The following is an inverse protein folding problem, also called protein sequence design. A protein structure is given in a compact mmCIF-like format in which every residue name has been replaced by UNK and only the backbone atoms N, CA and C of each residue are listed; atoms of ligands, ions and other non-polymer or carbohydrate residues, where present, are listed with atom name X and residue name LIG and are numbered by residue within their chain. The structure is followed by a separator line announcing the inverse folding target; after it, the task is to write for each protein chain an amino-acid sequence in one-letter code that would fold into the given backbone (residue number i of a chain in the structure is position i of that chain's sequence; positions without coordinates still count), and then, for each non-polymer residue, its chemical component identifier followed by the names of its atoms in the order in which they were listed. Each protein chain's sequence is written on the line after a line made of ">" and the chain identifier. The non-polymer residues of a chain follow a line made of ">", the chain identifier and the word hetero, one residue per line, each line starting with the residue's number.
data_IF_889814943318
#
_entry.id   IF_889814943318
#
_cell.length_a   1.000
_cell.length_b   1.000
_cell.length_c   1.000
_cell.angle_alpha   90.00
_cell.angle_beta   90.00
_cell.angle_gamma   90.00
#
_symmetry.space_group_name_H-M   'P 1'
#
loop_
_entity.id
_entity.type
_entity.pdbx_description
1 polymer ?
#
# COMPACT_ATOMS: atom_id res chain seq x y z
N UNK A 1 -34.73 14.09 -25.97
CA UNK A 1 -35.58 15.39 -26.32
C UNK A 1 -34.25 16.48 -25.55
N UNK A 2 -33.16 17.18 -26.24
CA UNK A 2 -32.27 17.65 -24.96
C UNK A 2 -32.94 19.35 -24.94
N UNK A 3 -33.05 19.90 -23.55
CA UNK A 3 -33.67 21.32 -23.40
C UNK A 3 -32.07 21.67 -23.05
N UNK A 4 -31.31 22.47 -23.90
CA UNK A 4 -30.12 23.49 -23.59
C UNK A 4 -31.22 25.05 -22.96
N UNK A 5 -30.38 25.56 -21.34
CA UNK A 5 -30.83 26.40 -20.72
C UNK A 5 -29.87 27.27 -21.24
N UNK A 6 -29.81 28.49 -22.05
CA UNK A 6 -28.82 29.52 -22.02
C UNK A 6 -29.25 30.45 -20.81
N UNK A 7 -27.95 30.83 -20.09
CA UNK A 7 -28.12 32.18 -19.17
C UNK A 7 -27.46 32.73 -19.11
N UNK A 8 -27.90 34.04 -20.39
CA UNK A 8 -26.46 35.26 -20.16
C UNK A 8 -27.03 36.34 -19.44
N UNK A 9 -26.36 37.17 -18.85
CA UNK A 9 -26.88 38.63 -17.92
C UNK A 9 -25.56 38.90 -17.11
N UNK A 10 -24.70 39.51 -18.16
CA UNK A 10 -24.33 41.16 -17.80
C UNK A 10 -24.25 42.04 -16.59
N UNK A 11 -22.88 41.94 -16.17
CA UNK A 11 -22.73 43.27 -16.03
C UNK A 11 -22.83 44.53 -14.46
N UNK A 12 -21.82 45.34 -13.94
CA UNK A 12 -21.86 46.19 -13.65
C UNK A 12 -22.10 46.80 -12.15
N UNK A 13 -20.91 46.93 -11.11
CA UNK A 13 -21.21 47.81 -9.74
C UNK A 13 -20.42 47.45 -8.76
N UNK A 14 -19.70 48.75 -8.90
CA UNK A 14 -18.82 49.70 -8.12
C UNK A 14 -17.43 49.00 -7.64
N UNK A 15 -16.39 50.07 -8.21
CA UNK A 15 -15.14 50.74 -7.70
C UNK A 15 -15.50 50.82 -6.21
N UNK A 16 -14.76 50.37 -5.41
CA UNK A 16 -15.06 51.25 -3.76
C UNK A 16 -13.15 52.03 -2.94
N UNK A 17 -12.65 52.81 -3.63
CA UNK A 17 -11.20 53.32 -3.20
C UNK A 17 -11.86 53.13 -1.36
N UNK A 18 -11.00 52.35 -1.12
CA UNK A 18 -10.88 52.43 0.73
C UNK A 18 -9.01 52.57 0.82
N UNK A 19 -8.56 53.54 1.12
CA UNK A 19 -7.24 53.52 1.50
C UNK A 19 -7.41 53.50 2.66
N UNK A 20 -6.56 51.42 3.06
CA UNK A 20 -6.20 50.92 4.40
C UNK A 20 -4.65 51.08 4.37
N UNK A 21 -4.36 52.02 5.24
CA UNK A 21 -3.33 52.14 5.66
C UNK A 21 -2.45 50.53 5.57
N UNK A 22 -0.95 50.55 4.72
CA UNK A 22 -0.78 49.16 4.66
C UNK A 22 0.61 49.19 6.09
N UNK A 23 0.03 48.37 7.02
CA UNK A 23 0.98 47.96 8.07
C UNK A 23 2.16 47.56 7.27
N UNK A 24 2.99 47.11 6.54
CA UNK A 24 3.98 46.56 6.28
C UNK A 24 4.61 45.51 7.36
N UNK A 25 3.73 44.70 7.86
CA UNK A 25 4.86 43.90 8.59
C UNK A 25 6.10 42.88 7.78
N UNK A 26 6.90 42.97 8.38
CA UNK A 26 8.23 41.68 7.85
C UNK A 26 7.49 40.73 8.30
N UNK A 27 7.09 39.73 7.38
CA UNK A 27 6.87 38.40 6.77
C UNK A 27 7.96 37.59 6.37
N UNK A 28 8.66 37.68 7.72
CA UNK A 28 9.60 36.43 7.54
C UNK A 28 9.42 35.58 6.76
N UNK A 29 10.59 35.51 5.43
CA UNK A 29 9.65 34.01 4.86
C UNK A 29 9.90 33.08 5.35
N UNK A 30 8.28 32.48 5.77
CA UNK A 30 7.96 31.09 6.02
C UNK A 30 8.44 30.03 5.20
N UNK A 31 9.79 29.30 5.30
CA UNK A 31 10.28 28.08 5.15
C UNK A 31 8.90 27.52 4.78
N UNK A 32 8.51 27.50 3.65
CA UNK A 32 7.94 26.36 2.74
C UNK A 32 8.63 25.09 2.55
N UNK A 33 9.32 24.85 3.39
CA UNK A 33 9.59 22.89 3.09
C UNK A 33 8.35 22.30 2.54
N UNK A 34 8.54 22.40 1.34
CA UNK A 34 7.72 21.17 0.47
C UNK A 34 8.43 19.99 0.96
N UNK A 35 8.35 19.52 2.19
CA UNK A 35 9.10 18.09 2.46
C UNK A 35 8.94 17.33 1.72
N UNK A 36 10.18 17.02 0.68
CA UNK A 36 9.79 16.24 -0.39
C UNK A 36 9.89 15.07 -0.29
N UNK A 37 8.42 14.66 -0.68
CA UNK A 37 8.62 12.92 -0.39
C UNK A 37 9.63 11.98 -0.93
N UNK A 38 9.62 11.28 0.50
CA UNK A 38 10.90 10.39 0.12
C UNK A 38 10.88 9.24 -1.27
N UNK A 39 12.20 9.29 -1.65
CA UNK A 39 12.49 8.48 -2.66
C UNK A 39 13.18 7.14 -2.30
N UNK A 40 11.68 5.97 -2.71
CA UNK A 40 11.82 4.80 -2.76
C UNK A 40 12.83 3.97 -3.66
N UNK A 41 12.69 4.38 -4.50
CA UNK A 41 13.29 4.22 -5.81
C UNK A 41 14.78 3.13 -5.28
N UNK A 42 15.23 2.18 -6.40
CA UNK A 42 16.10 1.65 -5.87
C UNK A 42 15.73 0.00 -5.91
N UNK A 43 17.39 -0.59 -6.09
CA UNK A 43 17.33 -2.42 -5.14
C UNK A 43 16.93 -2.21 -4.13
N UNK A 44 16.16 -2.75 -3.63
CA UNK A 44 16.05 -3.12 -1.74
C UNK A 44 16.36 -4.78 -1.38
N UNK A 45 17.49 -4.77 -0.72
CA UNK A 45 17.50 -6.49 -0.56
C UNK A 45 16.59 -6.73 1.19
N UNK A 46 16.20 -7.81 1.26
CA UNK A 46 15.02 -7.71 2.34
C UNK A 46 16.33 -8.55 3.72
N UNK A 47 16.56 -7.89 4.69
CA UNK A 47 17.06 -8.04 5.93
C UNK A 47 16.56 -9.00 7.00
N UNK A 48 15.69 -8.47 7.43
CA UNK A 48 14.59 -8.70 8.21
C UNK A 48 13.15 -8.99 8.05
N UNK A 49 12.48 -9.95 8.87
CA UNK A 49 10.85 -10.18 8.47
C UNK A 49 11.13 -10.09 10.26
N UNK A 50 9.69 -9.44 10.47
CA UNK A 50 9.33 -9.74 11.93
C UNK A 50 7.75 -10.11 11.43
N UNK A 51 7.38 -11.11 11.96
CA UNK A 51 6.10 -11.69 12.28
C UNK A 51 5.56 -11.58 14.06
N UNK A 52 4.99 -10.36 14.49
CA UNK A 52 4.63 -10.76 15.88
C UNK A 52 3.77 -12.28 15.92
N UNK A 53 4.35 -13.01 16.64
CA UNK A 53 3.21 -14.61 17.06
C UNK A 53 1.80 -13.90 16.81
N UNK A 54 1.08 -14.52 15.68
CA UNK A 54 -0.63 -14.39 15.89
C UNK A 54 -1.04 -14.45 16.70
N UNK A 55 -1.85 -13.68 17.54
CA UNK A 55 -2.52 -13.83 19.06
C UNK A 55 -3.25 -15.24 19.57
N UNK A 56 -3.25 -16.08 18.98
CA UNK A 56 -3.95 -17.16 18.96
C UNK A 56 -3.27 -18.66 18.60
N UNK A 57 -2.10 -18.60 18.41
CA UNK A 57 -1.34 -19.97 17.86
C UNK A 57 -0.17 -19.88 18.70
N UNK A 58 0.29 -19.77 19.96
CA UNK A 58 1.08 -21.25 20.52
C UNK A 58 1.57 -22.45 19.47
N UNK A 59 1.61 -22.56 18.58
CA UNK A 59 2.06 -23.82 17.84
C UNK A 59 3.73 -23.86 17.97
N UNK A 60 3.75 -24.58 19.01
CA UNK A 60 5.31 -24.72 19.45
C UNK A 60 6.03 -25.88 18.79
N UNK A 61 7.01 -25.48 17.51
CA UNK A 61 7.84 -26.35 16.83
C UNK A 61 7.29 -26.16 14.85
N UNK A 62 7.96 -25.24 14.54
CA UNK A 62 8.60 -25.86 12.81
C UNK A 62 9.97 -24.91 13.01
N UNK A 63 10.49 -26.00 13.96
CA UNK A 63 12.34 -26.11 13.31
C UNK A 63 12.56 -27.43 14.14
N UNK A 64 12.95 -28.90 13.32
CA UNK A 64 12.96 -29.25 13.66
C UNK A 64 13.28 -30.67 12.45
N UNK A 65 14.01 -30.98 11.99
CA UNK A 65 14.45 -32.25 10.62
C UNK A 65 15.00 -32.82 11.92
N UNK A 66 15.08 -34.80 11.29
CA UNK A 66 13.99 -35.59 10.74
C UNK A 66 13.75 -36.30 11.63
N UNK A 67 12.02 -36.48 12.15
CA UNK A 67 12.04 -37.78 12.49
C UNK A 67 10.87 -38.67 12.05
N UNK A 68 11.37 -39.80 11.77
CA UNK A 68 10.01 -40.78 11.38
C UNK A 68 8.84 -40.22 12.21
N UNK A 69 7.49 -40.06 11.33
CA UNK A 69 6.74 -40.08 12.28
C UNK A 69 5.27 -40.47 11.18
N UNK A 70 4.57 -41.55 11.25
CA UNK A 70 2.99 -42.27 10.40
C UNK A 70 2.56 -40.83 9.97
N UNK A 71 2.68 -40.83 8.78
CA UNK A 71 1.17 -39.96 8.23
C UNK A 71 0.13 -40.63 8.42
N UNK A 72 -0.43 -40.55 8.56
CA UNK A 72 -1.71 -40.87 9.39
C UNK A 72 -2.60 -39.85 9.72
N UNK A 73 -3.64 -39.62 9.13
CA UNK A 73 -5.22 -38.39 9.89
C UNK A 73 -4.61 -37.20 9.72
N UNK A 74 -4.22 -36.55 8.27
CA UNK A 74 -4.51 -35.15 8.35
C UNK A 74 -5.86 -34.66 7.47
N UNK A 75 -7.34 -34.21 7.84
CA UNK A 75 -8.45 -34.14 7.32
C UNK A 75 -8.16 -33.40 5.99
N UNK A 76 -9.15 -33.49 5.27
CA UNK A 76 -9.01 -33.19 3.72
C UNK A 76 -9.74 -31.95 3.36
N UNK A 77 -9.96 -31.21 4.76
CA UNK A 77 -10.44 -29.92 4.33
C UNK A 77 -9.79 -28.55 4.95
N UNK A 78 -8.40 -28.88 4.31
CA UNK A 78 -7.52 -27.24 4.20
C UNK A 78 -7.98 -26.64 2.89
N UNK A 79 -8.64 -26.29 2.30
CA UNK A 79 -8.05 -25.78 0.38
C UNK A 79 -7.79 -24.34 1.10
N UNK A 80 -8.75 -23.59 2.19
CA UNK A 80 -8.61 -22.20 2.57
C UNK A 80 -7.19 -21.28 2.44
N UNK A 81 -6.19 -21.94 3.18
CA UNK A 81 -4.95 -21.79 3.51
C UNK A 81 -3.72 -21.83 1.72
N UNK A 82 -4.18 -22.45 1.59
CA UNK A 82 -3.47 -22.47 0.00
C UNK A 82 -4.05 -21.20 -1.03
N UNK A 83 -5.23 -20.98 -1.30
CA UNK A 83 -5.64 -20.26 -2.16
C UNK A 83 -5.42 -18.88 -1.85
N UNK A 84 -5.47 -18.65 -0.21
CA UNK A 84 -5.17 -17.16 -0.03
C UNK A 84 -3.80 -16.77 -0.07
N UNK A 85 -2.49 -17.52 -0.24
CA UNK A 85 -1.30 -17.66 -0.67
C UNK A 85 -1.07 -16.69 -2.18
N UNK A 86 -1.93 -16.90 -3.22
CA UNK A 86 -1.86 -17.50 -4.43
C UNK A 86 -1.61 -15.63 -5.65
N UNK A 87 -2.09 -14.45 -4.50
CA UNK A 87 -1.92 -13.29 -4.89
C UNK A 87 -1.17 -12.48 -4.01
N UNK A 88 -0.97 -12.58 -2.39
CA UNK A 88 -0.10 -12.05 -1.85
C UNK A 88 1.09 -12.18 -2.56
N UNK A 89 2.40 -10.91 -2.28
CA UNK A 89 3.53 -11.59 -2.93
C UNK A 89 4.09 -12.66 -2.13
N UNK A 90 4.99 -13.42 -3.12
CA UNK A 90 5.20 -14.09 -2.17
C UNK A 90 5.65 -14.79 -1.22
N UNK A 91 6.24 -14.94 -0.51
CA UNK A 91 6.60 -15.52 0.38
C UNK A 91 8.38 -15.12 0.29
N UNK A 92 8.89 -13.34 1.00
CA UNK A 92 9.46 -13.49 0.67
C UNK A 92 10.48 -14.04 1.84
N UNK A 93 11.62 -14.32 0.90
CA UNK A 93 13.07 -14.53 1.82
C UNK A 93 13.83 -13.86 2.46
N UNK A 94 14.88 -14.16 3.17
CA UNK A 94 16.29 -13.26 3.73
C UNK A 94 16.94 -12.79 2.74
N UNK A 95 17.61 -11.72 2.00
CA UNK A 95 18.57 -11.53 0.68
C UNK A 95 17.44 -11.63 -0.75
N UNK A 96 16.18 -11.49 -0.67
CA UNK A 96 15.26 -11.69 -2.04
C UNK A 96 15.48 -10.22 -1.99
N UNK A 97 15.73 -9.55 -3.46
CA UNK A 97 15.80 -8.38 -4.02
C UNK A 97 14.34 -7.79 -4.69
N UNK A 98 14.06 -6.72 -4.08
CA UNK A 98 12.61 -6.02 -4.75
C UNK A 98 13.19 -4.63 -5.40
N UNK A 99 12.81 -4.09 -6.65
CA UNK A 99 13.53 -3.31 -6.96
C UNK A 99 11.68 -2.10 -7.28
N UNK A 100 12.38 -1.06 -6.53
CA UNK A 100 11.05 -0.33 -7.04
C UNK A 100 11.49 1.09 -7.59
N UNK A 101 10.27 1.49 -8.64
CA UNK A 101 10.83 2.56 -9.43
C UNK A 101 9.41 3.87 -9.03
N UNK A 102 9.48 4.78 -8.94
CA UNK A 102 8.46 5.99 -7.90
C UNK A 102 8.64 7.06 -9.41
N UNK A 103 7.95 7.30 -9.42
CA UNK A 103 7.55 8.79 -10.29
C UNK A 103 6.59 9.44 -9.54
N UNK A 104 6.21 10.99 -9.95
CA UNK A 104 4.91 11.55 -9.08
C UNK A 104 3.65 11.01 -9.14
N UNK A 105 3.29 10.17 -10.03
CA UNK A 105 2.29 9.01 -9.94
C UNK A 105 1.51 7.79 -10.12
N UNK A 106 3.05 7.20 -9.83
CA UNK A 106 3.42 5.93 -9.77
C UNK A 106 3.82 5.64 -9.06
N UNK A 107 4.16 4.20 -8.30
CA UNK A 107 5.08 3.21 -7.56
C UNK A 107 4.97 2.13 -8.48
N UNK A 108 6.22 1.94 -8.91
CA UNK A 108 6.09 0.34 -9.85
C UNK A 108 7.07 -0.87 -8.64
N UNK A 109 6.55 -1.68 -8.53
CA UNK A 109 7.76 -2.93 -7.41
C UNK A 109 7.65 -3.80 -8.71
N UNK A 110 8.63 -4.40 -8.43
CA UNK A 110 9.26 -6.22 -8.97
C UNK A 110 10.10 -7.05 -8.15
N UNK A 111 9.47 -7.60 -8.20
CA UNK A 111 9.65 -8.78 -7.02
C UNK A 111 9.38 -9.86 -7.46
N UNK A 112 10.31 -11.44 -7.61
CA UNK A 112 10.35 -12.32 -7.86
C UNK A 112 8.97 -12.92 -9.30
N UNK A 113 10.06 -11.85 -10.12
CA UNK A 113 9.10 -11.98 -11.66
C UNK A 113 7.43 -11.45 -11.68
N UNK A 114 7.42 -11.01 -10.07
CA UNK A 114 6.00 -10.57 -9.85
C UNK A 114 6.07 -8.88 -10.40
N UNK A 115 5.37 -8.47 -11.46
CA UNK A 115 5.27 -6.56 -11.17
C UNK A 115 3.75 -6.15 -10.80
N UNK A 116 4.32 -5.92 -10.12
CA UNK A 116 2.96 -4.39 -9.63
C UNK A 116 3.09 -2.97 -9.57
N UNK A 117 2.63 -2.46 -10.06
CA UNK A 117 1.98 -0.80 -10.35
C UNK A 117 0.97 0.15 -9.54
N UNK A 118 1.42 0.49 -8.39
CA UNK A 118 0.93 1.22 -7.69
C UNK A 118 0.35 2.80 -8.21
N UNK A 119 -1.15 2.99 -8.89
CA UNK A 119 -1.39 4.56 -9.31
C UNK A 119 -1.16 5.46 -7.56
N UNK A 120 -0.59 6.79 -7.08
CA UNK A 120 -0.67 7.34 -6.51
C UNK A 120 -1.58 8.47 -6.61
N UNK A 121 -2.41 8.53 -5.55
CA UNK A 121 -3.49 9.70 -5.31
C UNK A 121 -2.97 10.72 -5.08
N UNK A 122 -3.49 11.41 -6.21
CA UNK A 122 -3.20 12.75 -6.06
C UNK A 122 -4.13 13.32 -4.45
N UNK A 123 -3.64 14.63 -4.13
CA UNK A 123 -3.94 15.18 -2.96
C UNK A 123 -5.56 15.50 -2.37
N UNK A 124 -5.66 15.56 -3.86
CA UNK A 124 -7.69 15.49 -4.12
C UNK A 124 -8.49 14.16 -4.01
N UNK A 125 -7.85 12.95 -3.59
CA UNK A 125 -8.20 12.27 -2.55
C UNK A 125 -9.39 10.91 -3.05
N UNK A 126 -9.37 10.78 -4.52
CA UNK A 126 -9.80 9.19 -5.61
C UNK A 126 -8.71 8.69 -5.02
N UNK A 127 -9.72 7.16 -4.92
CA UNK A 127 -9.44 6.03 -5.19
C UNK A 127 -8.27 5.54 -6.75
N UNK A 128 -7.73 5.19 -6.39
CA UNK A 128 -7.16 5.01 -8.18
C UNK A 128 -7.25 3.49 -8.41
N UNK A 129 -8.07 2.96 -9.29
CA UNK A 129 -8.43 1.74 -9.91
C UNK A 129 -6.94 1.13 -10.30
N UNK A 130 -6.49 0.12 -9.55
CA UNK A 130 -5.17 -0.33 -10.38
C UNK A 130 -5.02 -1.15 -11.64
N UNK A 131 -4.35 -0.60 -12.28
CA UNK A 131 -4.34 -1.40 -13.68
C UNK A 131 -3.54 -2.97 -13.49
N UNK A 132 -4.18 -3.72 -13.44
CA UNK A 132 -4.11 -5.12 -13.55
C UNK A 132 -4.58 -5.48 -14.72
N UNK A 133 -4.36 -6.55 -15.88
CA UNK A 133 -4.73 -6.82 -16.72
C UNK A 133 -6.05 -7.75 -16.51
N UNK A 134 -7.05 -7.77 -17.03
CA UNK A 134 -8.48 -7.60 -16.59
C UNK A 134 -8.74 -9.11 -15.48
N UNK A 135 -8.77 -8.75 -14.18
CA UNK A 135 -9.24 -9.78 -13.86
C UNK A 135 -10.50 -10.48 -14.54
N UNK A 136 -11.12 -11.44 -13.88
CA UNK A 136 -12.45 -12.01 -14.64
C UNK A 136 -13.69 -11.39 -13.11
N UNK A 137 -14.72 -11.47 -13.65
CA UNK A 137 -15.31 -10.07 -13.10
C UNK A 137 -15.78 -10.38 -11.42
N UNK A 138 -15.58 -11.65 -11.14
CA UNK A 138 -15.55 -12.28 -9.74
C UNK A 138 -14.73 -11.32 -8.95
N UNK A 139 -13.45 -10.98 -9.39
CA UNK A 139 -12.57 -10.36 -8.33
C UNK A 139 -12.38 -8.74 -8.39
N UNK A 140 -12.99 -8.13 -7.81
CA UNK A 140 -12.91 -6.74 -6.99
C UNK A 140 -11.92 -6.74 -6.69
N UNK A 141 -10.98 -6.09 -6.54
CA UNK A 141 -9.95 -5.51 -5.78
C UNK A 141 -9.96 -3.71 -6.02
N UNK A 142 -9.92 -3.10 -5.07
CA UNK A 142 -9.78 -1.95 -4.96
C UNK A 142 -8.53 -1.77 -3.87
N UNK A 143 -7.52 -0.60 -4.57
CA UNK A 143 -6.63 -0.39 -4.43
C UNK A 143 -6.68 1.64 -3.83
N UNK A 144 -6.06 1.80 -2.81
CA UNK A 144 -5.20 3.21 -2.91
C UNK A 144 -3.83 3.24 -2.08
N UNK A 145 -3.44 4.35 -2.77
CA UNK A 145 -1.73 4.26 -2.60
C UNK A 145 -1.51 6.15 -1.98
N UNK A 146 -1.52 6.98 -0.99
CA UNK A 146 -1.24 7.67 -0.83
C UNK A 146 -0.23 8.11 0.41
N UNK A 147 0.43 9.48 0.51
CA UNK A 147 1.15 9.98 1.17
C UNK A 147 1.12 10.57 2.89
N UNK A 148 1.34 10.33 3.51
CA UNK A 148 1.20 10.31 4.78
C UNK A 148 2.30 11.40 5.61
N UNK A 149 2.70 12.68 5.48
CA UNK A 149 3.77 12.83 5.60
C UNK A 149 4.80 12.33 4.80
N UNK A 150 6.02 11.53 5.57
CA UNK A 150 6.83 11.17 5.18
C UNK A 150 6.77 9.57 4.82
N UNK A 151 5.24 8.83 4.81
CA UNK A 151 5.21 7.62 5.24
C UNK A 151 4.61 7.29 3.53
N UNK A 152 4.88 6.18 3.17
CA UNK A 152 4.08 5.65 1.99
C UNK A 152 2.61 4.93 2.43
N UNK A 153 1.54 5.14 2.28
CA UNK A 153 0.67 4.48 2.44
C UNK A 153 -0.18 3.68 1.16
N UNK A 154 -0.70 2.40 1.13
CA UNK A 154 -1.17 1.55 0.66
C UNK A 154 -2.12 0.72 1.43
N UNK A 155 -3.32 1.04 0.59
CA UNK A 155 -4.53 0.29 1.18
C UNK A 155 -5.22 -0.60 0.11
N UNK A 156 -5.40 -2.15 0.31
CA UNK A 156 -6.32 -2.61 -0.56
C UNK A 156 -7.46 -3.65 0.13
N UNK A 157 -8.51 -3.63 -0.43
CA UNK A 157 -9.40 -4.28 -0.66
C UNK A 157 -10.04 -5.21 -1.58
N UNK A 158 -10.02 -6.51 -1.21
CA UNK A 158 -9.70 -7.57 -2.16
C UNK A 158 -10.93 -8.49 -1.62
N UNK A 159 -12.42 -8.56 -2.88
CA UNK A 159 -13.11 -9.99 -2.08
C UNK A 159 -12.62 -10.99 -3.15
N UNK A 160 -12.89 -11.96 -2.55
CA UNK A 160 -12.65 -13.46 -3.91
C UNK A 160 -13.33 -14.55 -3.41
N UNK A 161 -13.71 -15.40 -3.96
CA UNK A 161 -14.21 -16.67 -3.58
C UNK A 161 -13.00 -17.52 -2.91
N UNK A 162 -13.44 -18.03 -1.47
CA UNK A 162 -12.28 -19.19 -0.93
C UNK A 162 -13.62 -20.03 -1.16
N UNK A 163 -13.49 -21.47 -1.28
CA UNK A 163 -13.86 -22.88 -1.02
C UNK A 163 -15.10 -22.60 -0.66
N UNK A 164 -16.41 -21.97 -2.04
CA UNK A 164 -17.56 -21.77 -1.91
C UNK A 164 -18.09 -19.98 -1.13
N UNK A 165 -17.50 -19.69 -0.29
CA UNK A 165 -17.75 -18.38 0.49
C UNK A 165 -17.05 -17.17 -0.27
N UNK A 166 -17.71 -16.16 -0.16
CA UNK A 166 -16.94 -14.98 -0.61
C UNK A 166 -16.45 -14.16 0.63
N UNK A 167 -15.02 -14.00 0.60
CA UNK A 167 -14.04 -13.78 1.54
C UNK A 167 -13.25 -12.45 1.16
N UNK A 168 -13.39 -11.17 1.94
CA UNK A 168 -13.46 -10.02 2.00
C UNK A 168 -11.78 -9.75 2.53
N UNK A 169 -10.98 -9.66 1.77
CA UNK A 169 -9.77 -9.35 2.44
C UNK A 169 -8.80 -8.17 1.98
N UNK A 170 -8.52 -6.98 3.64
CA UNK A 170 -7.98 -5.90 3.76
C UNK A 170 -6.69 -5.93 4.04
N UNK A 171 -5.77 -5.32 3.42
CA UNK A 171 -4.28 -4.76 3.74
C UNK A 171 -4.17 -3.53 3.61
N UNK A 172 -3.37 -3.40 4.87
CA UNK A 172 -2.46 -1.83 5.27
C UNK A 172 -1.40 -1.96 5.15
N UNK A 173 -0.73 -1.24 4.21
CA UNK A 173 0.73 -1.49 4.12
C UNK A 173 1.45 -0.04 4.41
N UNK A 174 2.11 0.45 5.43
CA UNK A 174 2.93 1.53 5.27
C UNK A 174 4.54 1.47 5.15
N UNK A 175 4.88 2.11 4.29
CA UNK A 175 6.64 2.15 3.42
C UNK A 175 6.94 3.40 4.23
N UNK A 176 8.06 3.41 5.01
CA UNK A 176 9.33 3.98 5.91
C UNK A 176 10.76 4.14 5.38
N UNK A 177 10.76 5.46 5.16
CA UNK A 177 12.44 5.24 4.87
C UNK A 177 13.07 5.86 6.03
N UNK A 178 14.60 5.42 5.92
CA UNK A 178 15.35 6.32 7.34
C UNK A 178 15.76 7.37 6.78
N UNK A 179 16.22 8.30 7.79
CA UNK A 179 16.95 9.61 7.34
C UNK A 179 17.91 9.96 6.68
N UNK A 180 18.44 8.70 6.29
CA UNK A 180 20.13 8.48 5.51
C UNK A 180 19.76 7.72 3.82
N UNK A 181 18.54 7.21 4.13
CA UNK A 181 17.88 6.93 2.89
C UNK A 181 18.54 5.28 2.52
N UNK A 182 18.92 4.77 3.22
CA UNK A 182 19.48 3.32 3.45
C UNK A 182 18.93 2.40 3.94
N UNK A 183 17.40 2.41 4.40
CA UNK A 183 16.86 1.19 5.56
C UNK A 183 15.59 1.71 4.95
N UNK A 184 14.51 0.95 4.05
CA UNK A 184 13.54 1.03 3.99
C UNK A 184 12.53 -0.11 4.94
N UNK A 185 11.58 0.37 5.62
CA UNK A 185 10.38 -0.56 6.67
C UNK A 185 9.25 -0.55 6.16
N UNK A 186 9.04 -1.73 5.50
CA UNK A 186 7.47 -1.70 5.32
C UNK A 186 6.97 -3.08 6.40
N UNK A 187 5.55 -2.20 6.69
CA UNK A 187 4.68 -2.76 7.72
C UNK A 187 3.38 -3.36 7.37
N UNK A 188 3.17 -4.15 7.10
CA UNK A 188 1.72 -4.98 6.58
C UNK A 188 0.90 -5.38 7.29
N UNK A 189 -0.03 -5.04 7.68
CA UNK A 189 -1.31 -5.40 8.59
C UNK A 189 -2.32 -6.05 7.46
N UNK A 190 -2.66 -7.24 7.53
CA UNK A 190 -3.42 -7.99 6.79
C UNK A 190 -4.76 -8.55 7.71
N UNK A 191 -5.94 -8.58 7.41
CA UNK A 191 -7.24 -8.09 8.20
C UNK A 191 -8.06 -9.20 7.21
N UNK A 192 -8.69 -10.27 7.85
CA UNK A 192 -9.30 -11.65 7.37
C UNK A 192 -10.67 -11.86 8.34
N UNK A 193 -11.61 -12.49 7.68
CA UNK A 193 -12.47 -13.09 8.43
C UNK A 193 -11.81 -13.59 9.92
N UNK A 194 -10.90 -14.14 9.77
CA UNK A 194 -10.32 -15.42 10.78
C UNK A 194 -9.55 -14.57 11.54
N UNK A 195 -8.86 -13.28 11.18
CA UNK A 195 -8.36 -12.42 12.33
C UNK A 195 -6.98 -11.75 11.46
N UNK A 196 -6.48 -10.84 12.23
CA UNK A 196 -5.48 -9.89 11.44
C UNK A 196 -4.11 -10.13 12.11
N UNK A 197 -3.01 -10.04 10.93
CA UNK A 197 -1.86 -10.05 11.28
C UNK A 197 -0.93 -9.18 10.67
N UNK A 198 0.25 -9.05 11.48
CA UNK A 198 1.14 -8.02 10.93
C UNK A 198 2.29 -8.76 10.56
N UNK A 199 2.92 -8.04 9.59
CA UNK A 199 4.29 -8.36 8.79
C UNK A 199 5.37 -7.14 8.63
N UNK A 200 6.38 -7.32 9.71
CA UNK A 200 7.28 -5.84 9.51
C UNK A 200 8.25 -6.53 9.01
N UNK A 201 8.56 -5.83 7.30
CA UNK A 201 10.12 -6.25 6.30
C UNK A 201 11.17 -4.84 6.77
N UNK A 202 12.16 -5.21 6.91
CA UNK A 202 13.04 -3.90 7.31
C UNK A 202 14.29 -4.62 5.52
N UNK A 203 14.01 -3.60 4.94
CA UNK A 203 15.14 -3.78 3.69
C UNK A 203 16.71 -2.38 3.93
N UNK A 204 17.16 -3.19 3.49
CA UNK A 204 18.42 -2.46 2.75
C UNK A 204 18.83 -2.16 1.40
N UNK A 205 19.03 -1.16 1.33
CA UNK A 205 19.17 -0.19 -0.15
C UNK A 205 20.83 -1.06 -0.95
N UNK A 206 20.52 -1.70 -1.61
CA UNK A 206 21.75 -2.54 -2.15
C UNK A 206 22.42 -1.13 -3.07
N UNK A 207 23.38 -1.16 -2.76
CA UNK A 207 24.53 -0.27 -3.35
C UNK A 207 25.15 -0.49 -5.00
#
# INVERSE_FOLDING_TARGET
>A
MFQQVVVRRTLLGLVLWGTACAMVGAQAPRPSSVQATPDFSGQWVLEKIDQPGSPGGDFPGSYGPPGGGRFGDRPPDEPVERATRSRAMPPMERGAIVTITQSETELVTKFGGHERVYALARPEGEATPQREPPAPEEQQRKSRTYWDGTKLVTEIEESRELSGETVTLKSHEVRTLSSDGKTMTVETTLETPRGTRTVTQVFKRRR
#
